data_IF_288133753432
#
_entry.id   IF_288133753432
#
_cell.length_a   1.000
_cell.length_b   1.000
_cell.length_c   1.000
_cell.angle_alpha   90.00
_cell.angle_beta   90.00
_cell.angle_gamma   90.00
#
_symmetry.space_group_name_H-M   'P 1'
#
loop_
_entity.id
_entity.type
_entity.pdbx_description
1 polymer ?
#
# COMPACT_ATOMS: atom_id res chain seq x y z
N UNK A 1 26.76 5.16 2.54
CA UNK A 1 25.92 5.70 1.34
C UNK A 1 24.76 5.62 1.91
N UNK A 2 23.90 6.32 1.09
CA UNK A 2 22.19 5.97 1.23
C UNK A 2 21.71 4.27 1.05
N UNK A 3 21.94 3.38 0.10
CA UNK A 3 21.90 2.09 -0.02
C UNK A 3 22.31 1.28 1.87
N UNK A 4 23.30 1.87 2.28
CA UNK A 4 24.04 1.30 2.96
C UNK A 4 22.89 1.37 4.93
N UNK A 5 22.34 2.63 4.40
CA UNK A 5 21.13 3.28 5.45
C UNK A 5 20.11 2.17 5.51
N UNK A 6 19.64 2.24 3.94
CA UNK A 6 18.06 1.69 3.89
C UNK A 6 18.31 0.15 4.09
N UNK A 7 19.79 -0.88 3.73
CA UNK A 7 20.33 -2.44 3.98
C UNK A 7 19.95 -2.00 5.34
N UNK A 8 20.32 -1.16 6.41
CA UNK A 8 20.24 -1.08 7.90
C UNK A 8 19.01 -1.28 8.69
N UNK A 9 18.06 -0.13 8.01
CA UNK A 9 16.93 0.04 8.23
C UNK A 9 15.78 -0.88 7.58
N UNK A 10 16.07 -1.70 6.98
CA UNK A 10 15.45 -3.65 6.53
C UNK A 10 16.52 -4.24 5.55
N UNK A 11 17.08 -5.05 6.60
CA UNK A 11 18.17 -5.81 6.39
C UNK A 11 17.67 -7.12 5.25
N UNK A 12 16.34 -7.18 5.19
CA UNK A 12 15.53 -8.20 4.32
C UNK A 12 15.76 -7.73 2.69
N UNK A 13 15.84 -6.50 2.35
CA UNK A 13 15.61 -6.34 1.22
C UNK A 13 16.49 -6.14 0.73
N UNK A 14 17.12 -6.18 -0.88
CA UNK A 14 17.95 -5.83 -1.38
C UNK A 14 17.92 -4.93 -2.07
N UNK A 15 18.15 -3.76 -1.77
CA UNK A 15 17.98 -2.23 -2.29
C UNK A 15 19.09 -2.08 -4.20
N UNK A 16 18.57 -2.09 -4.84
CA UNK A 16 19.30 -1.85 -6.27
C UNK A 16 18.22 -0.10 -6.86
N UNK A 17 19.33 -0.02 -7.72
CA UNK A 17 19.02 1.27 -8.88
C UNK A 17 18.36 0.84 -9.90
N UNK A 18 16.86 1.05 -10.16
CA UNK A 18 16.41 1.16 -11.33
C UNK A 18 16.71 1.50 -12.40
N UNK A 19 16.72 1.23 -13.70
CA UNK A 19 17.41 1.54 -14.98
C UNK A 19 17.03 3.66 -15.82
N UNK A 20 16.25 3.89 -15.08
CA UNK A 20 15.31 5.39 -15.17
C UNK A 20 16.12 5.83 -14.00
N UNK A 21 17.34 5.39 -12.60
CA UNK A 21 17.62 5.74 -12.00
C UNK A 21 17.13 6.04 -10.40
N UNK A 22 16.04 5.74 -10.39
CA UNK A 22 15.10 5.08 -8.77
C UNK A 22 15.54 4.11 -8.39
N UNK A 23 15.02 4.06 -7.18
CA UNK A 23 15.39 3.06 -6.39
C UNK A 23 14.27 2.22 -6.05
N UNK A 24 15.02 0.51 -6.55
CA UNK A 24 13.77 -0.27 -6.53
C UNK A 24 14.66 -1.53 -5.22
N UNK A 25 14.00 -2.67 -5.25
CA UNK A 25 14.54 -3.48 -4.08
C UNK A 25 13.90 -4.89 -4.46
N UNK A 26 14.29 -6.25 -3.85
CA UNK A 26 14.23 -7.03 -4.00
C UNK A 26 14.10 -8.00 -2.66
N UNK A 27 12.84 -8.55 -2.47
CA UNK A 27 13.05 -9.18 -1.29
C UNK A 27 12.95 -11.08 -1.92
N UNK A 28 13.63 -11.34 -1.10
CA UNK A 28 13.93 -13.14 -1.20
C UNK A 28 13.95 -13.32 -3.14
N UNK A 29 14.94 -12.42 -3.59
CA UNK A 29 14.96 -12.42 -5.10
C UNK A 29 13.95 -11.89 -5.74
N UNK A 30 13.03 -11.50 -5.20
CA UNK A 30 11.49 -11.19 -6.11
C UNK A 30 11.41 -10.07 -6.29
N UNK A 31 11.35 -9.02 -7.13
CA UNK A 31 11.64 -7.57 -7.39
C UNK A 31 10.63 -7.30 -7.03
N UNK A 32 10.66 -5.98 -5.88
CA UNK A 32 9.26 -5.55 -5.70
C UNK A 32 8.08 -4.68 -6.40
N UNK A 33 9.44 -3.74 -6.87
CA UNK A 33 8.76 -2.88 -7.94
C UNK A 33 9.39 -3.15 -9.28
N UNK A 34 9.33 -2.72 -10.53
CA UNK A 34 9.81 -2.30 -11.68
C UNK A 34 11.31 -2.21 -11.93
N UNK A 35 12.50 -3.10 -11.91
CA UNK A 35 13.75 -2.87 -12.13
C UNK A 35 14.14 -2.05 -13.74
N UNK A 36 12.65 -1.21 -14.20
CA UNK A 36 13.32 -0.14 -15.12
C UNK A 36 12.66 0.96 -14.73
N UNK A 37 11.31 1.19 -14.65
CA UNK A 37 10.76 2.53 -13.96
C UNK A 37 9.88 2.15 -13.33
N UNK A 38 10.43 1.91 -11.74
CA UNK A 38 9.13 1.83 -10.69
C UNK A 38 7.93 2.93 -10.73
N UNK A 39 8.27 4.22 -11.40
CA UNK A 39 7.11 5.37 -11.06
C UNK A 39 5.85 5.24 -12.03
N UNK A 40 6.65 4.99 -13.42
CA UNK A 40 5.62 4.94 -14.14
C UNK A 40 4.70 3.47 -14.21
N UNK A 41 5.02 2.00 -13.57
CA UNK A 41 4.68 0.98 -13.10
C UNK A 41 3.64 1.43 -12.26
N UNK A 42 3.72 2.11 -11.29
CA UNK A 42 2.88 1.95 -10.06
C UNK A 42 1.97 3.30 -10.59
N UNK A 43 2.59 4.01 -11.78
CA UNK A 43 1.46 5.05 -12.15
C UNK A 43 0.43 4.00 -13.64
N UNK A 44 1.09 2.98 -14.01
CA UNK A 44 -0.02 2.67 -14.82
C UNK A 44 -0.88 1.56 -14.04
N UNK A 45 -0.79 1.10 -12.96
CA UNK A 45 -1.09 0.26 -11.92
C UNK A 45 -2.38 1.29 -11.16
N UNK A 46 -2.11 2.30 -11.12
CA UNK A 46 -3.25 3.05 -10.78
C UNK A 46 -4.26 3.71 -11.70
N UNK A 47 -3.78 4.12 -12.47
CA UNK A 47 -4.15 4.77 -13.70
C UNK A 47 -5.44 4.63 -13.90
N UNK A 48 -5.62 2.94 -14.18
CA UNK A 48 -6.86 2.17 -14.63
C UNK A 48 -7.98 1.91 -13.59
N UNK A 49 -7.80 2.55 -12.43
CA UNK A 49 -8.76 2.06 -11.47
C UNK A 49 -9.86 3.20 -10.52
N UNK A 50 -10.54 2.77 -11.22
CA UNK A 50 -12.19 3.42 -11.24
C UNK A 50 -12.31 5.14 -10.29
N UNK A 51 -12.27 5.78 -11.16
CA UNK A 51 -11.91 7.15 -11.41
C UNK A 51 -13.38 7.78 -10.13
N UNK A 52 -14.19 7.42 -9.96
CA UNK A 52 -15.68 7.52 -9.63
C UNK A 52 -16.00 7.33 -7.73
N UNK A 53 -14.65 6.31 -7.42
CA UNK A 53 -14.58 6.12 -5.81
C UNK A 53 -13.38 6.50 -5.89
N UNK A 54 -12.95 7.70 -5.26
CA UNK A 54 -11.38 7.35 -4.71
C UNK A 54 -11.32 6.79 -3.26
N UNK A 55 -11.19 5.71 -3.15
CA UNK A 55 -11.26 5.13 -1.82
C UNK A 55 -10.40 3.61 -2.54
N UNK A 56 -8.97 3.56 -1.05
CA UNK A 56 -8.49 2.58 -1.83
C UNK A 56 -7.88 1.61 -0.24
N UNK A 57 -7.43 0.88 -0.52
CA UNK A 57 -6.94 -0.47 0.62
C UNK A 57 -5.96 -0.65 -0.02
N UNK A 58 -4.20 -0.72 0.86
CA UNK A 58 -3.23 -1.22 0.11
C UNK A 58 -2.81 -2.15 1.00
N UNK A 59 -2.44 -3.55 0.79
CA UNK A 59 -2.37 -4.67 1.72
C UNK A 59 -0.96 -5.16 1.45
N UNK A 60 0.13 -4.08 2.06
CA UNK A 60 1.24 -4.27 1.43
C UNK A 60 1.48 -3.00 0.53
N UNK A 61 2.95 -1.92 1.01
CA UNK A 61 2.98 -0.82 -0.52
C UNK A 61 4.01 -0.60 -1.57
N UNK A 62 5.11 -1.84 -0.24
CA UNK A 62 6.26 -1.46 -1.21
C UNK A 62 7.50 -0.87 -1.18
N UNK A 63 7.78 -0.04 -1.75
CA UNK A 63 8.48 0.99 -1.68
C UNK A 63 7.71 1.71 -1.68
N UNK A 64 6.64 2.13 -1.93
CA UNK A 64 5.57 3.15 -1.79
C UNK A 64 5.15 4.24 -3.16
N UNK A 65 5.92 3.28 -4.48
CA UNK A 65 5.76 3.90 -5.72
C UNK A 65 4.00 3.94 -5.79
N UNK A 66 2.98 3.19 -5.62
CA UNK A 66 1.77 2.82 -5.95
C UNK A 66 0.79 3.66 -5.09
N UNK A 67 1.29 4.20 -3.92
CA UNK A 67 0.75 5.19 -2.65
C UNK A 67 0.90 6.30 -3.13
N UNK A 68 2.51 6.71 -3.64
CA UNK A 68 2.58 8.40 -4.42
C UNK A 68 1.75 8.52 -5.59
N UNK A 69 1.81 7.60 -6.78
CA UNK A 69 0.64 7.55 -7.53
C UNK A 69 -0.49 7.47 -7.13
N UNK A 70 -1.07 7.01 -6.53
CA UNK A 70 -2.37 7.21 -5.91
C UNK A 70 -3.05 8.51 -5.71
N UNK A 71 -2.25 8.92 -4.45
CA UNK A 71 -2.63 10.28 -3.95
C UNK A 71 -2.59 11.35 -5.03
N UNK A 72 -1.10 11.48 -6.11
CA UNK A 72 -1.29 12.44 -6.83
C UNK A 72 -2.78 12.26 -7.93
N UNK A 73 -3.18 11.16 -8.28
CA UNK A 73 -4.25 10.92 -9.07
C UNK A 73 -5.79 11.26 -8.53
N UNK A 74 -5.75 11.19 -6.93
CA UNK A 74 -6.90 11.09 -6.06
C UNK A 74 -6.47 11.78 -4.65
N UNK A 75 -5.78 13.16 -4.77
CA UNK A 75 -6.14 14.25 -4.07
C UNK A 75 -6.65 14.67 -2.77
N UNK A 76 -7.91 14.45 -2.83
CA UNK A 76 -9.32 14.14 -2.09
C UNK A 76 -9.75 12.87 -1.64
N UNK A 77 -9.05 11.71 -2.08
CA UNK A 77 -9.39 10.01 -2.12
C UNK A 77 -8.99 9.56 -0.17
N UNK A 78 -9.41 8.69 -0.29
CA UNK A 78 -9.06 7.72 0.69
C UNK A 78 -8.38 6.90 0.90
N UNK A 79 -7.24 6.69 1.48
CA UNK A 79 -6.21 6.34 1.57
C UNK A 79 -6.00 5.35 2.65
N UNK A 80 -5.82 3.70 2.76
CA UNK A 80 -5.45 3.33 3.98
C UNK A 80 -4.06 2.38 2.98
N UNK A 81 -3.18 2.40 4.22
CA UNK A 81 -2.12 1.80 3.99
C UNK A 81 -1.83 0.80 4.49
N UNK A 82 -1.64 -0.40 5.01
CA UNK A 82 -1.38 -1.69 5.39
C UNK A 82 0.16 -2.23 5.85
N UNK A 83 1.15 -2.28 6.66
CA UNK A 83 2.51 -3.15 6.67
C UNK A 83 2.21 -3.11 8.11
N UNK A 84 2.52 -4.91 8.39
CA UNK A 84 2.81 -5.39 9.13
C UNK A 84 4.60 -4.98 9.77
N UNK A 85 5.55 -4.80 9.00
CA UNK A 85 6.94 -5.06 8.73
C UNK A 85 6.65 -3.40 9.33
N UNK A 86 7.34 -2.67 11.04
CA UNK A 86 7.64 -1.28 10.20
C UNK A 86 8.88 -1.16 9.53
N UNK A 87 9.69 -2.00 9.65
CA UNK A 87 11.09 -1.99 8.58
C UNK A 87 11.12 -1.65 7.56
N UNK A 88 10.14 -2.40 6.76
CA UNK A 88 9.62 -1.95 5.52
C UNK A 88 9.48 -0.67 5.24
N UNK A 89 7.98 -0.34 6.32
CA UNK A 89 7.90 1.57 6.00
C UNK A 89 8.66 2.03 6.55
N UNK A 90 9.31 2.19 6.88
CA UNK A 90 10.61 3.33 7.15
C UNK A 90 12.01 2.86 6.09
N UNK A 91 11.52 1.76 5.40
CA UNK A 91 12.78 1.90 4.40
C UNK A 91 11.77 2.78 3.09
N UNK A 92 10.35 2.40 2.65
CA UNK A 92 9.47 3.04 1.62
C UNK A 92 9.62 4.62 2.25
N UNK A 93 9.54 4.74 3.19
CA UNK A 93 9.72 6.45 3.67
C UNK A 93 11.05 6.96 3.31
N UNK A 94 11.87 6.43 2.55
CA UNK A 94 12.98 7.12 2.91
C UNK A 94 13.43 6.91 0.96
N UNK A 95 12.43 6.46 0.28
CA UNK A 95 12.76 6.03 -0.99
C UNK A 95 11.80 6.87 -1.92
N UNK A 96 10.87 6.98 -1.84
CA UNK A 96 9.79 8.31 -2.11
C UNK A 96 9.80 9.53 -1.90
N UNK A 97 9.01 10.39 -2.42
CA UNK A 97 8.51 11.65 -1.95
C UNK A 97 7.04 11.10 -1.67
N UNK A 98 6.95 11.73 0.04
CA UNK A 98 5.15 10.88 0.40
C UNK A 98 4.49 12.33 0.57
N UNK A 99 5.15 13.53 0.07
CA UNK A 99 4.62 14.70 0.44
C UNK A 99 2.65 14.85 -0.14
N UNK A 100 2.30 14.38 -1.32
CA UNK A 100 1.37 13.91 -1.59
C UNK A 100 0.30 12.95 -0.88
N UNK A 101 1.65 11.74 -0.50
CA UNK A 101 0.41 11.02 0.71
C UNK A 101 -0.10 11.70 1.71
N UNK A 102 1.07 12.64 2.49
CA UNK A 102 0.26 12.88 3.72
C UNK A 102 -0.06 14.40 3.41
N UNK A 103 -0.39 14.59 2.16
CA UNK A 103 -1.48 15.49 1.79
C UNK A 103 -2.69 15.60 2.22
N UNK A 104 -3.01 13.70 1.82
CA UNK A 104 -4.46 13.72 1.71
C UNK A 104 -5.37 13.53 3.18
N UNK A 105 -6.38 14.29 3.08
CA UNK A 105 -7.30 13.88 4.23
C UNK A 105 -7.82 13.29 5.02
N UNK A 106 -7.67 12.14 4.26
CA UNK A 106 -8.48 10.87 4.04
C UNK A 106 -7.06 9.75 4.20
N UNK A 107 -6.34 9.85 5.27
CA UNK A 107 -5.06 9.30 5.22
C UNK A 107 -5.42 8.00 6.13
N UNK A 108 -5.29 6.40 6.21
CA UNK A 108 -4.53 5.72 7.71
C UNK A 108 -3.27 5.06 7.26
N UNK A 109 -2.40 5.03 8.25
CA UNK A 109 -1.41 4.15 7.78
C UNK A 109 -1.58 3.43 9.29
N UNK A 110 -1.50 1.89 9.10
CA UNK A 110 -1.43 0.92 9.87
C UNK A 110 -0.38 -0.04 10.11
N UNK A 111 0.93 0.28 10.39
CA UNK A 111 2.14 -0.32 10.58
C UNK A 111 2.51 -0.96 12.09
N UNK A 112 2.22 -2.56 11.73
CA UNK A 112 2.71 -3.46 13.20
C UNK A 112 1.28 -3.38 14.12
N UNK A 113 0.43 -3.16 13.29
CA UNK A 113 -1.42 -3.18 13.50
C UNK A 113 -1.91 -4.49 13.78
N UNK A 114 -2.74 -5.12 14.71
CA UNK A 114 -3.19 -6.81 14.71
C UNK A 114 -4.21 -6.53 13.54
N UNK A 115 -4.90 -7.79 13.04
CA UNK A 115 -5.58 -7.51 11.78
C UNK A 115 -7.24 -6.99 12.12
N UNK A 116 -7.53 -7.22 13.53
CA UNK A 116 -8.79 -6.73 13.90
C UNK A 116 -8.44 -5.21 14.26
N UNK A 117 -7.68 -4.19 14.70
CA UNK A 117 -7.74 -2.88 15.00
C UNK A 117 -7.72 -2.56 12.94
N UNK A 118 -6.93 -3.33 12.04
CA UNK A 118 -6.98 -2.91 10.83
C UNK A 118 -8.34 -2.72 10.00
N UNK A 119 -8.58 -3.80 10.54
CA UNK A 119 -10.27 -4.22 9.54
C UNK A 119 -11.00 -2.83 10.65
N UNK A 120 -11.03 -2.18 11.84
CA UNK A 120 -11.60 -1.35 12.84
C UNK A 120 -11.44 -0.02 11.51
N UNK A 121 -9.77 -0.02 11.84
CA UNK A 121 -9.59 1.27 10.69
C UNK A 121 -10.01 1.71 9.58
N UNK A 122 -10.08 0.65 8.59
CA UNK A 122 -10.71 0.54 7.51
C UNK A 122 -12.46 0.75 7.40
N UNK A 123 -13.03 0.20 8.44
CA UNK A 123 -14.31 0.88 8.60
C UNK A 123 -14.58 1.99 9.12
N UNK A 124 -14.10 2.69 10.48
CA UNK A 124 -13.97 3.54 10.55
C UNK A 124 -13.86 5.08 9.83
N UNK A 125 -12.90 4.64 8.86
CA UNK A 125 -12.39 5.42 8.27
C UNK A 125 -13.11 5.67 7.10
N UNK A 126 -14.25 5.21 6.55
CA UNK A 126 -14.99 4.95 5.55
C UNK A 126 -15.47 6.61 5.00
N UNK A 127 -15.62 7.20 3.92
CA UNK A 127 -16.35 8.62 3.71
C UNK A 127 -17.42 8.08 4.07
N UNK A 128 -18.64 9.06 4.27
CA UNK A 128 -19.98 8.79 4.63
C UNK A 128 -20.48 8.79 3.58
N UNK A 129 -21.62 7.51 3.26
CA UNK A 129 -22.50 7.10 2.28
C UNK A 129 -21.79 6.14 1.65
N UNK A 130 -20.83 5.61 1.66
CA UNK A 130 -19.52 4.80 0.98
C UNK A 130 -19.76 3.58 2.10
N UNK A 131 -19.52 2.21 1.07
CA UNK A 131 -19.31 1.02 2.15
C UNK A 131 -17.66 0.59 2.04
N UNK A 132 -17.34 0.57 3.66
CA UNK A 132 -16.15 0.86 3.39
C UNK A 132 -14.95 -0.49 3.23
N UNK A 133 -15.58 -1.44 2.89
CA UNK A 133 -14.97 -2.58 2.12
C UNK A 133 -15.32 -2.66 1.04
N UNK A 134 -16.59 -2.98 0.52
CA UNK A 134 -16.92 -3.28 -0.49
C UNK A 134 -16.93 -1.96 -1.94
N UNK A 135 -17.03 -0.55 -0.94
CA UNK A 135 -16.76 0.43 -1.82
C UNK A 135 -15.33 0.97 -2.17
N UNK A 136 -14.27 0.34 -1.74
CA UNK A 136 -12.70 0.35 -1.84
C UNK A 136 -12.14 -0.02 -3.31
N UNK A 137 -11.16 -0.19 -3.24
CA UNK A 137 -10.23 -0.53 -4.42
C UNK A 137 -9.06 -1.31 -3.80
N UNK A 138 -9.41 -2.36 -3.45
CA UNK A 138 -8.03 -3.41 -3.27
C UNK A 138 -6.80 -3.30 -3.77
N UNK A 139 -5.59 -2.69 -3.17
CA UNK A 139 -3.93 -3.26 -3.80
C UNK A 139 -3.68 -4.28 -3.10
N UNK A 140 -3.92 -5.43 -4.09
CA UNK A 140 -3.33 -6.77 -2.78
C UNK A 140 -2.14 -7.68 -4.29
N UNK A 141 -0.92 -7.13 -3.98
CA UNK A 141 -0.37 -7.85 -4.92
C UNK A 141 1.27 -8.55 -3.81
N UNK A 142 1.21 -9.66 -4.66
CA UNK A 142 1.97 -11.01 -3.98
C UNK A 142 3.63 -10.47 -3.66
N UNK A 143 3.97 -9.95 -3.94
CA UNK A 143 5.08 -9.26 -4.26
C UNK A 143 5.62 -8.30 -3.31
N UNK A 144 3.93 -7.71 -2.78
CA UNK A 144 4.17 -6.58 -1.63
C UNK A 144 3.73 -7.80 -0.25
N UNK A 145 3.59 -8.80 -0.10
CA UNK A 145 2.34 -9.20 1.01
C UNK A 145 3.23 -10.85 1.32
N UNK A 146 3.92 -11.27 0.32
CA UNK A 146 4.76 -12.07 0.56
C UNK A 146 5.26 -12.60 1.59
N UNK A 147 5.70 -11.88 2.38
CA UNK A 147 6.74 -11.40 3.33
C UNK A 147 6.39 -11.23 4.49
N UNK A 148 5.15 -11.66 4.68
CA UNK A 148 3.63 -11.45 5.89
C UNK A 148 2.18 -12.62 5.70
N UNK A 149 2.55 -13.26 4.71
CA UNK A 149 1.86 -14.31 4.11
C UNK A 149 0.45 -14.57 5.01
N UNK A 150 1.00 -15.61 6.17
CA UNK A 150 -0.16 -15.35 7.11
C UNK A 150 -0.66 -14.58 7.82
N UNK A 151 -0.40 -13.28 7.46
CA UNK A 151 -1.04 -11.90 8.33
C UNK A 151 -2.17 -11.63 7.28
N UNK A 152 -2.03 -11.40 5.66
CA UNK A 152 -2.51 -10.93 4.61
C UNK A 152 -3.66 -12.04 4.40
N UNK A 153 -3.04 -12.89 4.30
CA UNK A 153 -3.71 -14.18 4.02
C UNK A 153 -5.34 -13.97 5.11
N UNK A 154 -5.26 -13.79 6.36
CA UNK A 154 -6.23 -13.41 7.55
C UNK A 154 -7.03 -11.96 6.99
N UNK A 155 -6.13 -11.61 6.75
CA UNK A 155 -6.54 -10.03 6.28
C UNK A 155 -7.27 -10.00 5.43
N UNK A 156 -7.10 -10.86 3.97
CA UNK A 156 -7.91 -10.75 2.99
C UNK A 156 -9.47 -11.96 3.21
N UNK A 157 -9.34 -13.09 4.04
CA UNK A 157 -10.44 -13.51 4.23
C UNK A 157 -11.24 -12.50 5.20
N UNK A 158 -10.93 -11.88 5.99
CA UNK A 158 -11.86 -10.87 6.89
C UNK A 158 -12.29 -9.64 6.10
N UNK A 159 -11.65 -8.94 5.32
CA UNK A 159 -11.95 -7.96 4.63
C UNK A 159 -12.58 -8.21 3.62
N UNK A 160 -12.96 -9.54 2.77
CA UNK A 160 -13.82 -10.07 1.92
C UNK A 160 -15.24 -10.48 2.40
N UNK A 161 -14.82 -10.93 3.68
CA UNK A 161 -16.29 -11.11 4.61
C UNK A 161 -17.20 -10.05 4.66
N UNK A 162 -16.29 -9.03 5.07
CA UNK A 162 -17.12 -7.88 5.70
C UNK A 162 -17.52 -6.82 4.33
N UNK A 163 -17.02 -7.23 2.91
CA UNK A 163 -17.24 -6.45 1.82
C UNK A 163 -18.90 -7.20 1.25
N UNK A 164 -18.97 -9.06 1.67
CA UNK A 164 -20.08 -9.67 1.16
C UNK A 164 -20.66 -8.67 2.23
N UNK A 165 -21.23 -8.63 3.51
CA UNK A 165 -22.03 -7.75 4.42
C UNK A 165 -22.10 -6.21 4.12
N UNK A 166 -21.19 -5.11 3.25
CA UNK A 166 -21.58 -4.57 3.10
C UNK A 166 -22.97 -4.66 2.47
N UNK A 167 -22.56 -5.43 1.22
CA UNK A 167 -23.33 -5.46 0.37
C UNK A 167 -25.15 -5.87 0.49
N UNK A 168 -25.08 -7.01 1.35
CA UNK A 168 -26.56 -7.58 1.70
C UNK A 168 -27.20 -6.38 2.61
N UNK A 169 -26.41 -5.14 3.55
CA UNK A 169 -27.03 -4.30 3.71
C UNK A 169 -27.13 -2.75 3.43
N UNK A 170 -27.13 -2.67 1.66
CA UNK A 170 -27.65 -1.75 1.00
C UNK A 170 -29.08 -2.08 0.30
#
# INVERSE_FOLDING_TARGET
GFFGRLASLCPRLEFLTARNGSVTARDGGVPLHSLYDPEREAGQGVAGKNPSRPSAVFFGFGLGYHAAAWSRLHPSGRLVLVEPDPARFFAALSVVDWTSVFSLKNLVIAVSCPVSSVLALIENSAVPGEAAFSGAWFLDLPRFTGHSDGYFSELRILAARNGEKDRINR
#
